data_IF_048329385965
#
_entry.id   IF_048329385965
#
_cell.length_a   1.000
_cell.length_b   1.000
_cell.length_c   1.000
_cell.angle_alpha   90.00
_cell.angle_beta   90.00
_cell.angle_gamma   90.00
#
_symmetry.space_group_name_H-M   'P 1'
#
loop_
_entity.id
_entity.type
_entity.pdbx_description
1 polymer ?
#
# COMPACT_ATOMS: atom_id res chain seq x y z
N UNK A 1 -38.47 6.47 -15.69
CA UNK A 1 -37.54 6.64 -15.32
C UNK A 1 -36.21 6.93 -14.45
N UNK A 2 -35.34 5.93 -14.97
CA UNK A 2 -34.31 5.94 -13.76
C UNK A 2 -32.79 5.60 -14.44
N UNK A 3 -31.79 6.98 -14.43
CA UNK A 3 -30.21 6.61 -14.91
C UNK A 3 -29.50 7.63 -14.44
N UNK A 4 -29.19 7.78 -13.73
CA UNK A 4 -28.17 8.64 -13.56
C UNK A 4 -26.70 7.69 -12.90
N UNK A 5 -26.85 6.88 -12.24
CA UNK A 5 -25.37 5.34 -12.10
C UNK A 5 -24.67 4.97 -12.72
N UNK A 6 -25.00 4.88 -13.87
CA UNK A 6 -23.78 3.97 -14.83
C UNK A 6 -22.45 5.25 -15.59
N UNK A 7 -23.06 6.64 -15.09
CA UNK A 7 -21.63 7.32 -15.69
C UNK A 7 -20.58 7.82 -14.36
N UNK A 8 -20.99 7.95 -13.38
CA UNK A 8 -19.99 7.87 -12.36
C UNK A 8 -19.05 6.44 -11.98
N UNK A 9 -19.46 5.06 -12.97
CA UNK A 9 -17.98 4.14 -12.31
C UNK A 9 -17.37 4.68 -13.91
N UNK A 10 -17.88 5.24 -14.65
CA UNK A 10 -16.90 5.23 -16.19
C UNK A 10 -15.94 6.46 -16.07
N UNK A 11 -16.22 7.44 -15.30
CA UNK A 11 -15.68 8.78 -14.66
C UNK A 11 -14.22 8.16 -13.95
N UNK A 12 -14.70 7.26 -13.32
CA UNK A 12 -13.04 6.70 -12.40
C UNK A 12 -12.59 5.36 -13.08
N UNK A 13 -13.21 4.79 -14.14
CA UNK A 13 -12.20 4.23 -14.97
C UNK A 13 -11.60 4.90 -15.79
N UNK A 14 -12.10 5.90 -16.34
CA UNK A 14 -11.19 6.65 -17.33
C UNK A 14 -10.23 7.55 -16.57
N UNK A 15 -10.56 8.00 -15.03
CA UNK A 15 -9.76 8.83 -14.30
C UNK A 15 -8.33 8.16 -14.42
N UNK A 16 -8.90 6.70 -13.96
CA UNK A 16 -7.59 5.57 -13.60
C UNK A 16 -6.85 5.16 -14.84
N UNK A 17 -7.65 4.88 -15.61
CA UNK A 17 -7.37 4.95 -17.17
C UNK A 17 -5.85 5.92 -17.17
N UNK A 18 -6.32 7.47 -17.23
CA UNK A 18 -5.83 8.48 -17.71
C UNK A 18 -4.42 8.45 -16.53
N UNK A 19 -4.76 8.54 -15.78
CA UNK A 19 -3.04 8.20 -14.56
C UNK A 19 -2.35 7.33 -15.36
N UNK A 20 -2.70 6.11 -15.82
CA UNK A 20 -1.55 5.37 -16.42
C UNK A 20 -0.98 5.75 -17.98
N UNK A 21 -1.34 6.89 -18.96
CA UNK A 21 -1.06 7.21 -19.80
C UNK A 21 0.10 8.54 -19.98
N UNK A 22 0.79 8.73 -18.80
CA UNK A 22 1.75 9.64 -19.43
C UNK A 22 3.29 8.90 -18.95
N UNK A 23 2.93 8.00 -18.49
CA UNK A 23 4.54 7.47 -18.85
C UNK A 23 4.85 6.85 -20.51
N UNK A 24 5.18 7.97 -20.72
CA UNK A 24 5.89 7.55 -22.26
C UNK A 24 7.08 6.23 -22.05
N UNK A 25 6.76 5.67 -23.34
CA UNK A 25 7.41 4.21 -23.30
C UNK A 25 9.11 5.10 -22.99
N UNK A 26 9.32 5.20 -22.03
CA UNK A 26 10.50 4.99 -21.31
C UNK A 26 11.44 3.93 -21.73
N UNK A 27 12.17 3.25 -22.49
CA UNK A 27 13.03 2.06 -22.27
C UNK A 27 12.75 1.42 -21.50
N UNK A 28 12.15 0.51 -21.26
CA UNK A 28 11.64 -0.74 -20.04
C UNK A 28 13.57 -0.79 -19.54
N UNK A 29 14.32 0.21 -18.90
CA UNK A 29 15.41 -0.21 -18.06
C UNK A 29 15.10 -1.22 -17.27
N UNK A 30 15.51 -2.16 -17.08
CA UNK A 30 15.50 -3.32 -16.23
C UNK A 30 15.91 -3.04 -15.22
N UNK A 31 14.86 -2.59 -14.43
CA UNK A 31 15.11 -2.09 -12.90
C UNK A 31 15.74 -3.41 -12.03
N UNK A 32 17.40 -2.95 -11.66
CA UNK A 32 17.94 -3.68 -10.91
C UNK A 32 16.83 -4.56 -9.81
N UNK A 33 17.15 -5.28 -9.32
CA UNK A 33 16.56 -6.19 -8.17
C UNK A 33 16.76 -5.30 -6.92
N UNK A 34 18.09 -4.44 -6.73
CA UNK A 34 17.74 -3.40 -5.63
C UNK A 34 16.83 -2.61 -5.61
N UNK A 35 16.85 -1.80 -6.71
CA UNK A 35 15.78 -0.54 -6.96
C UNK A 35 14.32 -1.54 -6.18
N UNK A 36 14.07 -2.65 -7.06
CA UNK A 36 13.06 -3.51 -6.92
C UNK A 36 12.72 -3.81 -5.30
N UNK A 37 13.71 -4.34 -4.89
CA UNK A 37 13.39 -4.38 -3.51
C UNK A 37 13.45 -3.43 -2.92
N UNK A 38 14.06 -1.80 -2.96
CA UNK A 38 14.33 -0.55 -2.07
C UNK A 38 12.24 -0.02 -2.06
N UNK A 39 11.93 -0.56 -3.10
CA UNK A 39 10.50 0.27 -4.06
C UNK A 39 9.40 -0.53 -2.77
N UNK A 40 10.08 -1.92 -2.43
CA UNK A 40 8.85 -3.13 -2.22
C UNK A 40 9.12 -2.59 -0.30
N UNK A 41 10.35 -2.37 0.06
CA UNK A 41 10.77 -2.46 1.39
C UNK A 41 10.21 -1.08 1.64
N UNK A 42 9.85 -0.24 0.81
CA UNK A 42 9.39 1.41 1.56
C UNK A 42 8.04 1.05 1.52
N UNK A 43 7.13 0.26 0.73
CA UNK A 43 5.59 -0.17 0.72
C UNK A 43 5.41 -0.75 1.80
N UNK A 44 6.08 -1.34 2.56
CA UNK A 44 6.29 -2.59 3.27
C UNK A 44 6.07 -1.88 5.11
N UNK A 45 7.31 -1.86 5.03
CA UNK A 45 8.08 -1.45 5.99
C UNK A 45 6.81 0.23 6.78
N UNK A 46 6.24 0.73 5.87
CA UNK A 46 5.36 2.30 7.20
C UNK A 46 4.62 1.30 7.98
N UNK A 47 3.48 0.74 7.17
CA UNK A 47 2.25 0.17 8.05
C UNK A 47 2.36 -1.17 8.50
N UNK A 48 3.52 -2.13 8.25
CA UNK A 48 3.94 -2.88 9.03
C UNK A 48 4.39 -3.06 10.56
N UNK A 49 5.13 -1.67 10.34
CA UNK A 49 6.52 -1.53 11.29
C UNK A 49 5.40 -1.50 12.95
N UNK A 50 4.06 -0.50 12.24
CA UNK A 50 3.50 0.47 13.62
C UNK A 50 2.36 -1.13 13.70
N UNK A 51 1.87 -1.83 13.49
CA UNK A 51 1.16 -2.71 13.34
C UNK A 51 2.25 -3.81 14.25
N UNK A 52 2.79 -3.77 14.06
CA UNK A 52 3.66 -5.18 14.73
C UNK A 52 3.61 -5.32 16.45
N UNK A 53 4.18 -4.08 17.28
CA UNK A 53 3.93 -3.62 18.25
C UNK A 53 3.02 -3.83 18.86
N UNK A 54 1.58 -3.44 18.46
CA UNK A 54 0.55 -3.78 19.05
C UNK A 54 -0.12 -5.18 18.81
N UNK A 55 0.27 -5.75 17.70
CA UNK A 55 0.36 -7.37 17.52
C UNK A 55 0.89 -8.47 18.23
N UNK A 56 2.34 -7.92 18.71
CA UNK A 56 3.40 -8.45 20.21
C UNK A 56 2.62 -8.15 21.68
N UNK A 57 1.89 -7.31 21.09
CA UNK A 57 1.59 -7.03 22.90
C UNK A 57 -0.04 -7.86 22.81
N UNK A 58 -0.34 -8.62 22.24
CA UNK A 58 -1.97 -8.71 22.23
C UNK A 58 -1.53 -11.17 22.17
N UNK A 59 -0.42 -10.85 21.36
CA UNK A 59 -0.05 -12.28 21.21
C UNK A 59 0.75 -12.90 21.66
N UNK A 60 1.30 -11.79 22.45
CA UNK A 60 3.32 -12.21 23.00
C UNK A 60 3.94 -11.86 22.28
N UNK A 61 5.40 -12.38 22.69
CA UNK A 61 6.29 -12.22 21.30
C UNK A 61 6.46 -13.72 20.84
N UNK A 62 5.99 -14.86 21.61
CA UNK A 62 6.17 -16.47 20.57
C UNK A 62 5.07 -16.17 19.49
N UNK A 63 3.90 -15.55 19.88
CA UNK A 63 2.62 -15.57 19.21
C UNK A 63 3.17 -14.56 17.73
N UNK A 64 3.65 -13.32 17.94
CA UNK A 64 4.02 -12.74 16.94
C UNK A 64 5.37 -13.03 16.71
N UNK A 65 6.17 -14.00 16.78
CA UNK A 65 7.45 -14.57 15.79
C UNK A 65 6.85 -15.34 14.70
N UNK A 66 5.83 -16.52 15.35
CA UNK A 66 5.37 -17.17 14.79
C UNK A 66 4.30 -17.18 13.35
N UNK A 67 3.28 -15.50 13.88
CA UNK A 67 2.96 -14.75 12.95
C UNK A 67 3.39 -14.34 11.76
N UNK A 68 4.89 -13.84 12.28
CA UNK A 68 5.26 -13.44 10.95
C UNK A 68 6.10 -14.49 10.38
N UNK A 69 6.72 -15.68 10.81
CA UNK A 69 7.34 -16.97 10.63
C UNK A 69 6.27 -17.38 9.20
N UNK A 70 5.05 -17.54 9.83
CA UNK A 70 4.13 -17.80 8.81
C UNK A 70 3.39 -17.35 7.73
N UNK A 71 3.37 -15.49 7.69
CA UNK A 71 2.91 -14.97 7.12
C UNK A 71 3.86 -14.34 5.75
N UNK A 72 5.44 -14.50 6.31
CA UNK A 72 6.19 -14.33 5.29
C UNK A 72 6.54 -15.27 3.94
N UNK A 73 6.35 -16.67 4.05
CA UNK A 73 6.64 -17.75 3.11
C UNK A 73 4.96 -17.58 2.16
N UNK A 74 3.72 -16.97 3.04
CA UNK A 74 2.55 -17.15 2.44
C UNK A 74 2.32 -15.54 1.06
N UNK A 75 2.92 -14.58 2.10
CA UNK A 75 3.31 -13.62 0.83
C UNK A 75 4.33 -13.76 -0.24
N UNK A 76 5.37 -14.68 -0.13
CA UNK A 76 6.24 -14.94 -0.94
C UNK A 76 5.74 -15.79 -1.93
N UNK A 77 4.90 -16.91 -1.67
CA UNK A 77 3.93 -17.88 -2.42
C UNK A 77 3.30 -16.93 -3.11
N UNK A 78 2.83 -15.83 -2.83
CA UNK A 78 1.62 -15.38 -3.74
C UNK A 78 2.08 -14.48 -4.60
N UNK A 79 3.33 -13.59 -4.44
CA UNK A 79 4.18 -12.82 -5.37
C UNK A 79 4.62 -14.28 -6.16
N UNK A 80 5.17 -15.20 -6.09
CA UNK A 80 5.59 -16.10 -6.75
C UNK A 80 4.53 -16.54 -7.91
N UNK A 81 3.26 -16.80 -7.25
CA UNK A 81 2.00 -17.01 -8.19
C UNK A 81 1.83 -16.36 -9.21
N UNK A 82 1.85 -14.42 -8.93
CA UNK A 82 1.52 -13.92 -9.61
C UNK A 82 2.27 -13.67 -10.96
N UNK A 83 3.83 -13.95 -10.58
CA UNK A 83 4.43 -13.90 -11.62
C UNK A 83 4.53 -14.67 -12.41
N UNK A 84 4.60 -16.24 -11.76
CA UNK A 84 3.81 -17.14 -12.80
C UNK A 84 2.89 -16.95 -13.84
N UNK A 85 1.66 -16.89 -13.12
CA UNK A 85 0.66 -16.37 -13.95
C UNK A 85 0.87 -14.76 -14.73
N UNK A 86 1.36 -14.00 -14.31
CA UNK A 86 1.55 -12.90 -15.43
C UNK A 86 2.73 -13.18 -16.59
N UNK A 87 3.96 -14.11 -16.39
CA UNK A 87 4.66 -14.96 -17.71
C UNK A 87 4.12 -15.87 -18.65
N UNK A 88 2.96 -16.58 -18.11
CA UNK A 88 2.20 -17.87 -18.74
C UNK A 88 1.28 -16.80 -19.37
N UNK A 89 0.56 -15.94 -19.05
CA UNK A 89 -0.31 -15.02 -19.56
C UNK A 89 0.41 -14.41 -20.74
N UNK A 90 1.44 -13.69 -20.92
CA UNK A 90 1.88 -12.65 -21.24
C UNK A 90 2.70 -13.87 -22.88
N UNK A 91 2.91 -14.88 -22.38
CA UNK A 91 3.59 -15.80 -23.62
C UNK A 91 2.61 -16.40 -24.24
N UNK A 92 1.02 -16.55 -23.59
CA UNK A 92 -0.02 -16.66 -24.73
C UNK A 92 -0.36 -15.17 -25.76
N UNK A 93 -0.58 -14.53 -25.09
CA UNK A 93 -0.91 -12.97 -25.29
C UNK A 93 0.31 -12.79 -26.89
N UNK A 94 1.90 -13.06 -26.51
CA UNK A 94 3.02 -13.33 -27.51
C UNK A 94 2.38 -14.23 -28.57
N UNK A 95 2.05 -15.34 -28.32
CA UNK A 95 1.59 -16.33 -29.52
C UNK A 95 0.78 -15.95 -30.40
N UNK A 96 0.17 -15.27 -29.57
CA UNK A 96 -1.61 -15.05 -30.40
C UNK A 96 -1.52 -13.71 -31.59
N UNK A 97 -0.40 -13.05 -31.09
CA UNK A 97 0.12 -11.43 -31.79
C UNK A 97 0.96 -12.51 -33.02
N UNK A 98 1.62 -13.04 -32.71
CA UNK A 98 2.70 -14.13 -34.01
C UNK A 98 1.50 -14.84 -34.50
N UNK A 99 0.62 -15.04 -34.16
CA UNK A 99 -0.57 -16.18 -34.87
C UNK A 99 -1.23 -15.51 -36.29
N UNK A 100 -1.53 -14.09 -35.51
CA UNK A 100 -2.33 -12.92 -36.25
C UNK A 100 -1.30 -12.17 -37.00
N UNK A 101 -0.42 -12.30 -37.48
CA UNK A 101 0.77 -11.71 -38.07
C UNK A 101 1.27 -10.22 -37.71
N UNK A 102 0.72 -9.57 -36.02
CA UNK A 102 1.05 -8.53 -35.46
C UNK A 102 2.68 -8.99 -35.10
N UNK A 103 3.50 -8.53 -35.39
CA UNK A 103 5.16 -7.69 -35.24
C UNK A 103 5.54 -7.14 -34.59
N UNK A 104 4.78 -6.21 -33.59
CA UNK A 104 4.64 -5.26 -32.66
C UNK A 104 3.60 -5.24 -32.30
N UNK A 105 2.77 -5.65 -30.94
CA UNK A 105 1.96 -4.95 -29.77
C UNK A 105 3.30 -4.64 -28.93
N UNK A 106 2.66 -3.05 -29.46
CA UNK A 106 3.04 -2.34 -27.70
C UNK A 106 2.50 -3.02 -26.65
N UNK A 107 3.36 -3.26 -26.14
CA UNK A 107 2.90 -4.51 -24.82
C UNK A 107 2.06 -3.34 -23.99
N UNK A 108 0.83 -3.12 -24.06
CA UNK A 108 -0.04 -2.75 -22.84
C UNK A 108 0.78 -3.45 -21.59
N UNK A 109 1.20 -3.02 -20.46
CA UNK A 109 1.38 -3.16 -18.91
C UNK A 109 0.09 -4.34 -18.56
N UNK A 110 0.15 -5.76 -17.75
CA UNK A 110 -0.50 -6.20 -17.65
C UNK A 110 -0.93 -6.01 -15.93
N UNK A 111 -2.38 -5.61 -16.22
CA UNK A 111 -3.03 -5.29 -14.65
C UNK A 111 -3.17 -6.50 -13.78
N UNK A 112 -3.41 -6.44 -12.38
CA UNK A 112 -3.33 -7.21 -11.87
C UNK A 112 -4.63 -8.17 -12.58
N UNK A 113 -5.79 -7.65 -12.58
CA UNK A 113 -7.27 -7.86 -13.04
C UNK A 113 -7.24 -8.44 -14.40
N UNK A 114 -6.20 -7.66 -15.24
CA UNK A 114 -6.39 -8.66 -16.38
C UNK A 114 -5.79 -9.99 -16.23
N UNK A 115 -5.01 -10.18 -16.02
CA UNK A 115 -4.44 -11.36 -15.52
C UNK A 115 -5.06 -12.47 -14.85
N UNK A 116 -5.95 -12.22 -13.84
CA UNK A 116 -7.54 -12.66 -13.36
C UNK A 116 -8.43 -13.21 -14.36
N UNK A 117 -8.77 -12.00 -14.95
CA UNK A 117 -9.27 -12.37 -16.61
C UNK A 117 -9.08 -13.30 -17.00
N UNK A 118 -8.27 -13.28 -17.66
CA UNK A 118 -7.38 -14.45 -18.39
C UNK A 118 -7.37 -15.54 -17.93
N UNK A 119 -6.92 -15.53 -16.48
CA UNK A 119 -6.98 -16.99 -15.91
C UNK A 119 -8.24 -17.54 -15.32
N UNK A 120 -9.29 -16.92 -14.93
CA UNK A 120 -10.37 -17.30 -14.15
C UNK A 120 -11.91 -16.50 -14.41
N UNK A 121 -11.70 -16.03 -16.03
CA UNK A 121 -12.72 -15.15 -16.66
C UNK A 121 -12.71 -13.64 -15.96
N UNK A 122 -14.09 -13.22 -16.56
CA UNK A 122 -14.64 -12.18 -16.35
C UNK A 122 -14.84 -11.78 -14.62
N UNK A 123 -15.56 -12.45 -13.70
CA UNK A 123 -15.97 -12.42 -12.74
C UNK A 123 -14.95 -12.34 -11.69
N UNK A 124 -13.72 -13.22 -12.12
CA UNK A 124 -12.55 -13.23 -11.53
C UNK A 124 -11.16 -12.51 -11.52
N UNK A 125 -11.56 -11.23 -12.90
CA UNK A 125 -10.86 -9.81 -13.15
C UNK A 125 -11.93 -9.10 -12.27
N UNK A 126 -13.38 -9.19 -12.11
CA UNK A 126 -13.85 -8.44 -10.93
C UNK A 126 -13.53 -8.29 -9.67
N UNK A 127 -13.26 -9.60 -9.64
CA UNK A 127 -12.67 -10.00 -7.82
C UNK A 127 -12.08 -9.25 -7.67
N UNK A 128 -11.02 -9.57 -8.33
CA UNK A 128 -9.37 -9.05 -7.94
C UNK A 128 -9.28 -7.95 -8.18
N UNK A 129 -9.92 -7.31 -9.16
CA UNK A 129 -9.79 -5.70 -8.85
C UNK A 129 -10.42 -4.89 -7.75
N UNK A 130 -11.62 -5.47 -7.46
CA UNK A 130 -12.58 -5.07 -6.08
C UNK A 130 -11.69 -5.24 -4.84
N UNK A 131 -11.06 -6.18 -5.17
CA UNK A 131 -10.14 -6.93 -3.62
C UNK A 131 -9.13 -5.74 -3.61
N UNK A 132 -8.13 -5.50 -4.86
CA UNK A 132 -7.05 -3.98 -5.09
C UNK A 132 -7.89 -3.06 -4.36
N UNK A 133 -8.90 -2.48 -4.93
CA UNK A 133 -9.48 -1.36 -4.75
C UNK A 133 -9.42 -1.37 -2.82
N UNK A 134 -10.39 -2.77 -2.34
CA UNK A 134 -10.86 -2.48 -1.23
C UNK A 134 -9.54 -2.44 -0.13
N UNK A 135 -8.32 -3.30 -0.99
CA UNK A 135 -7.51 -2.83 -0.06
C UNK A 135 -6.31 -1.83 0.08
N UNK A 136 -6.28 -0.88 -0.93
CA UNK A 136 -5.52 0.54 -1.08
C UNK A 136 -6.65 1.04 0.19
N UNK A 137 -8.00 0.95 -0.26
CA UNK A 137 -8.97 1.81 0.98
C UNK A 137 -8.41 1.42 2.04
N UNK A 138 -8.34 0.60 2.50
CA UNK A 138 -8.20 0.18 3.84
C UNK A 138 -6.72 0.54 4.57
N UNK A 139 -5.58 0.66 3.29
CA UNK A 139 -4.25 0.97 4.03
C UNK A 139 -4.66 2.50 4.22
N UNK A 140 -4.98 3.32 3.03
CA UNK A 140 -5.69 4.64 3.27
C UNK A 140 -5.91 5.02 4.51
N UNK A 141 -7.38 4.47 5.07
CA UNK A 141 -7.68 4.83 5.62
C UNK A 141 -6.84 4.32 6.94
N UNK A 142 -6.15 3.19 7.70
CA UNK A 142 -5.43 2.83 8.45
C UNK A 142 -4.58 3.93 8.52
N UNK A 143 -3.57 4.47 7.34
CA UNK A 143 -2.21 5.45 7.47
C UNK A 143 -3.09 6.70 8.03
N UNK A 144 -4.31 6.99 7.89
CA UNK A 144 -4.84 8.28 8.04
C UNK A 144 -5.45 8.66 9.73
N UNK A 145 -5.66 7.11 9.98
CA UNK A 145 -5.91 7.03 11.56
C UNK A 145 -4.15 7.41 12.26
N UNK A 146 -3.79 6.29 11.85
CA UNK A 146 -2.16 6.58 12.24
C UNK A 146 -1.64 8.60 12.66
N UNK A 147 -1.70 9.14 11.26
CA UNK A 147 -1.08 10.25 10.95
C UNK A 147 -2.67 10.98 12.03
N UNK A 148 -3.62 10.46 11.99
CA UNK A 148 -4.21 11.95 13.14
C UNK A 148 -4.13 11.51 14.85
N UNK A 149 -3.51 10.42 14.85
CA UNK A 149 -3.16 9.93 16.21
C UNK A 149 -1.80 10.34 17.20
N UNK A 150 -0.81 10.52 15.50
CA UNK A 150 0.51 11.25 15.69
C UNK A 150 0.26 12.89 15.74
N UNK A 151 -0.70 13.16 15.21
CA UNK A 151 -0.73 14.51 15.59
C UNK A 151 -1.50 15.01 16.36
N UNK A 152 -2.47 14.18 17.22
CA UNK A 152 -3.51 14.52 18.30
C UNK A 152 -1.77 14.65 19.46
N UNK A 153 -0.60 13.48 19.07
CA UNK A 153 0.30 13.34 20.65
C UNK A 153 1.13 14.56 20.30
N UNK A 154 1.07 15.03 18.74
CA UNK A 154 2.35 16.28 19.02
C UNK A 154 1.15 17.73 19.44
N UNK A 155 0.48 17.55 19.22
CA UNK A 155 -0.56 19.06 19.68
C UNK A 155 -1.31 18.61 20.91
N UNK A 156 -1.42 18.36 21.74
CA UNK A 156 -1.74 18.46 23.13
C UNK A 156 -2.86 19.35 23.25
N UNK A 157 -2.27 20.77 23.13
CA UNK A 157 -3.25 22.36 23.37
C UNK A 157 -4.41 22.02 22.59
N UNK A 158 -4.36 21.36 21.46
CA UNK A 158 -5.26 21.57 20.67
C UNK A 158 -6.97 21.35 21.58
N UNK A 159 -7.04 20.27 22.56
CA UNK A 159 -7.94 19.65 23.15
C UNK A 159 -9.25 18.88 21.84
N UNK A 160 -8.27 18.84 20.76
CA UNK A 160 -9.48 17.80 20.06
C UNK A 160 -8.85 16.42 19.71
N UNK A 161 -10.03 15.39 19.83
CA UNK A 161 -9.90 14.07 20.03
C UNK A 161 -8.94 13.63 18.63
N UNK A 162 -8.49 12.67 18.20
CA UNK A 162 -7.75 12.01 17.34
C UNK A 162 -8.77 11.69 16.14
N UNK A 163 -9.37 10.98 16.40
CA UNK A 163 -10.61 11.41 15.25
C UNK A 163 -11.21 12.36 14.66
N UNK A 164 -11.25 13.54 15.46
CA UNK A 164 -11.59 14.90 14.39
C UNK A 164 -10.00 14.93 14.10
N UNK A 165 -9.02 14.87 14.25
CA UNK A 165 -7.93 15.06 13.53
C UNK A 165 -7.76 14.09 12.03
N UNK A 166 -8.08 12.79 12.17
CA UNK A 166 -8.44 12.21 11.36
C UNK A 166 -9.16 12.47 10.19
N UNK A 167 -10.86 12.98 10.60
CA UNK A 167 -11.53 13.42 9.67
C UNK A 167 -11.45 14.96 8.87
N UNK A 168 -10.39 15.39 9.97
CA UNK A 168 -9.62 16.75 9.11
C UNK A 168 -8.14 16.29 7.85
N UNK A 169 -7.94 15.64 8.06
CA UNK A 169 -6.90 15.04 7.20
C UNK A 169 -7.41 14.41 5.66
N UNK A 170 -8.45 13.80 6.50
CA UNK A 170 -9.23 12.93 4.94
C UNK A 170 -9.38 14.21 3.62
N UNK A 171 -10.15 15.24 4.13
CA UNK A 171 -10.46 15.65 2.86
C UNK A 171 -8.88 16.74 2.55
N UNK A 172 -8.02 16.88 2.90
CA UNK A 172 -6.93 17.56 2.75
C UNK A 172 -5.62 16.54 1.84
N UNK A 173 -5.97 15.05 2.33
CA UNK A 173 -5.52 14.06 1.46
C UNK A 173 -6.37 13.70 0.38
N UNK A 174 -7.29 13.80 0.36
CA UNK A 174 -8.61 13.89 -1.01
C UNK A 174 -7.70 15.00 -1.82
N UNK A 175 -7.76 16.62 -1.37
CA UNK A 175 -7.44 17.61 -2.47
C UNK A 175 -5.70 17.31 -2.59
N UNK A 176 -4.95 16.62 -1.90
CA UNK A 176 -3.55 16.58 -1.79
C UNK A 176 -3.42 15.34 -3.32
N UNK A 177 -3.98 13.88 -3.55
CA UNK A 177 -4.51 13.46 -4.44
C UNK A 177 -4.85 13.70 -6.02
N UNK A 178 -5.89 15.10 -5.36
CA UNK A 178 -5.55 15.83 -6.77
C UNK A 178 -4.96 16.22 -7.54
N UNK A 179 -3.53 16.21 -6.97
CA UNK A 179 -2.48 16.97 -7.98
C UNK A 179 -1.53 15.67 -8.58
N UNK A 180 -1.70 15.72 -9.60
CA UNK A 180 -1.27 14.70 -10.11
C UNK A 180 0.15 14.56 -10.83
N UNK A 181 1.15 15.49 -10.28
CA UNK A 181 2.56 15.60 -10.04
C UNK A 181 3.16 14.88 -9.11
N UNK A 182 3.38 13.21 -9.81
CA UNK A 182 4.03 12.05 -9.33
C UNK A 182 5.40 12.30 -8.67
N UNK A 183 6.09 13.20 -9.04
CA UNK A 183 7.17 13.71 -8.97
C UNK A 183 7.96 14.33 -7.83
N UNK A 184 6.59 14.52 -7.21
CA UNK A 184 7.15 15.24 -6.04
C UNK A 184 7.05 14.06 -4.55
N UNK A 185 5.62 13.33 -4.76
CA UNK A 185 5.64 12.21 -3.72
C UNK A 185 6.99 11.05 -3.69
N UNK A 186 7.54 11.07 -5.15
CA UNK A 186 9.08 10.36 -4.97
C UNK A 186 9.90 10.54 -4.23
N UNK A 187 10.28 12.13 -4.00
CA UNK A 187 11.28 12.39 -2.97
C UNK A 187 10.57 12.00 -1.72
N UNK A 188 9.74 12.71 -1.18
CA UNK A 188 9.10 12.91 -0.32
C UNK A 188 8.60 11.11 0.53
N UNK A 189 8.80 10.31 0.22
CA UNK A 189 8.83 9.05 0.45
C UNK A 189 10.13 8.61 0.56
N UNK A 190 11.39 8.69 -0.11
CA UNK A 190 12.93 8.87 0.01
C UNK A 190 12.82 8.87 2.08
N UNK A 191 12.30 10.07 2.27
CA UNK A 191 12.29 11.28 3.34
C UNK A 191 11.84 10.11 4.51
N UNK A 192 10.38 9.72 4.32
CA UNK A 192 9.74 9.08 5.19
C UNK A 192 9.86 8.01 5.36
N UNK A 193 10.99 6.84 4.60
CA UNK A 193 11.60 5.82 5.02
C UNK A 193 12.89 5.83 5.76
N UNK A 194 13.54 7.00 5.71
CA UNK A 194 14.99 7.31 6.07
C UNK A 194 14.38 7.99 8.03
N UNK A 195 13.35 8.52 7.90
CA UNK A 195 12.51 8.55 9.23
C UNK A 195 12.03 7.66 10.15
N UNK A 196 11.35 6.90 9.57
CA UNK A 196 11.00 5.91 9.83
C UNK A 196 12.12 4.09 10.65
N UNK A 197 13.44 4.75 9.92
CA UNK A 197 14.35 3.74 10.06
C UNK A 197 15.28 4.77 11.05
N UNK A 198 15.11 5.88 11.27
CA UNK A 198 15.52 6.81 12.34
C UNK A 198 14.63 6.08 13.49
N UNK A 199 13.32 6.05 13.17
CA UNK A 199 12.35 6.28 14.64
C UNK A 199 12.57 4.34 15.11
N UNK A 200 13.23 3.38 14.12
CA UNK A 200 13.16 2.06 14.80
C UNK A 200 14.64 2.25 15.72
N UNK A 201 15.51 2.81 14.85
CA UNK A 201 16.99 2.92 15.41
C UNK A 201 16.94 3.64 16.95
N UNK A 202 16.27 4.26 17.08
CA UNK A 202 15.78 5.07 18.34
C UNK A 202 15.38 4.01 19.39
N UNK A 203 14.22 3.27 19.16
CA UNK A 203 13.77 2.29 19.92
C UNK A 203 14.62 1.25 19.90
N UNK A 204 15.56 0.60 19.23
CA UNK A 204 16.36 -0.61 19.75
C UNK A 204 17.38 -0.14 20.69
N UNK A 205 17.86 1.27 19.91
CA UNK A 205 18.93 1.76 20.73
C UNK A 205 18.58 2.02 22.54
N UNK A 206 16.82 2.54 22.58
CA UNK A 206 16.84 2.97 23.91
C UNK A 206 16.35 1.63 24.65
N UNK A 207 16.16 0.40 24.17
CA UNK A 207 16.05 -1.20 24.82
C UNK A 207 16.82 -1.19 25.00
N UNK A 208 18.33 -1.37 24.57
CA UNK A 208 19.37 -1.89 24.65
C UNK A 208 20.24 -1.29 25.89
N UNK A 209 19.54 -0.24 25.80
CA UNK A 209 20.62 0.52 27.53
C UNK A 209 20.33 0.25 28.40
N UNK A 210 18.99 -0.14 28.84
CA UNK A 210 18.36 -0.65 30.35
C UNK A 210 17.56 0.87 30.44
N UNK A 211 17.99 2.17 30.30
CA UNK A 211 17.22 3.25 30.57
C UNK A 211 15.73 3.14 30.23
N UNK A 212 15.15 2.42 31.26
CA UNK A 212 13.65 2.15 31.61
C UNK A 212 13.01 3.58 31.72
N UNK A 213 12.44 4.49 30.60
CA UNK A 213 11.65 5.42 30.94
C UNK A 213 10.83 5.48 32.20
N UNK A 214 10.78 5.96 33.32
CA UNK A 214 10.08 6.06 34.30
C UNK A 214 8.44 5.92 33.74
N UNK A 215 7.67 4.88 34.30
CA UNK A 215 6.69 4.50 33.81
C UNK A 215 5.86 6.09 33.80
N UNK A 216 5.44 7.18 32.58
CA UNK A 216 4.30 7.81 32.28
C UNK A 216 3.09 6.84 32.74
N UNK A 217 2.72 8.17 33.87
CA UNK A 217 2.17 7.83 35.08
C UNK A 217 0.55 7.16 33.90
N UNK A 218 0.04 5.78 33.60
CA UNK A 218 -1.20 5.25 32.86
C UNK A 218 -2.13 5.46 32.89
N UNK A 219 -2.76 6.58 34.05
CA UNK A 219 -3.56 6.67 34.91
C UNK A 219 -4.93 6.57 33.67
N UNK A 220 -5.09 7.05 32.65
CA UNK A 220 -5.62 7.55 31.71
C UNK A 220 -6.42 6.73 30.50
N UNK A 221 -5.41 5.49 30.01
CA UNK A 221 -5.98 5.15 29.12
C UNK A 221 -7.33 3.98 29.38
N UNK A 222 -7.94 3.61 30.85
CA UNK A 222 -8.60 3.02 30.71
C UNK A 222 -10.14 2.92 30.80
N UNK A 223 -10.27 3.92 30.40
CA UNK A 223 -11.53 5.01 29.81
C UNK A 223 -12.77 5.07 28.94
N UNK A 224 -11.97 3.71 27.97
CA UNK A 224 -12.99 3.48 26.61
C UNK A 224 -13.35 2.17 26.57
N UNK A 225 -14.38 1.91 27.88
CA UNK A 225 -15.30 0.46 26.63
C UNK A 225 -17.12 1.51 26.49
#
# INVERSE_FOLDING_TARGET
GTAPAATAAAGVDAAVAASEWDEAPTRARRTGWVPATLNLSKATLGMGAMALPWAFARLGIAGGVVAVVVAAPLCALGVLQIARARRAVAARRRARALAAGVRQTTARPLSLPDIATAACGRGGGFAVGAATVLASVGVCAAFLDLAGRALASLVPSAGVSGDVWSLLLTPLLAAAASVGDMKVFAYTSAVGLVAVAVGMGAVVAGGTSGDEPAPASTSSLTGWE
#
